data_IF_695619257789
#
_entry.id   IF_695619257789
#
_cell.length_a   1.000
_cell.length_b   1.000
_cell.length_c   1.000
_cell.angle_alpha   90.00
_cell.angle_beta   90.00
_cell.angle_gamma   90.00
#
_symmetry.space_group_name_H-M   'P 1'
#
loop_
_entity.id
_entity.type
_entity.pdbx_description
1 polymer ?
#
# COMPACT_ATOMS: atom_id res chain seq x y z
N UNK A 1 15.18 17.11 -6.93
CA UNK A 1 14.72 15.80 -7.06
C UNK A 1 13.09 15.53 -6.84
N UNK A 2 12.32 15.14 -7.24
CA UNK A 2 11.26 15.10 -6.89
C UNK A 2 11.45 13.85 -5.76
N UNK A 3 10.91 13.51 -4.72
CA UNK A 3 10.98 12.20 -3.92
C UNK A 3 10.18 10.74 -4.74
N UNK A 4 10.83 10.07 -4.51
CA UNK A 4 10.27 8.53 -4.82
C UNK A 4 9.02 8.18 -4.63
N UNK A 5 8.12 7.46 -5.60
CA UNK A 5 7.24 7.02 -5.15
C UNK A 5 6.49 6.02 -4.09
N UNK A 6 5.69 6.09 -3.53
CA UNK A 6 5.39 5.12 -2.36
C UNK A 6 4.02 4.66 -2.73
N UNK A 7 4.64 3.20 -2.94
CA UNK A 7 3.19 2.19 -3.85
C UNK A 7 2.84 1.55 -2.03
N UNK A 8 1.66 1.80 -1.87
CA UNK A 8 0.43 0.91 -0.81
C UNK A 8 0.05 -0.42 -1.11
N UNK A 9 0.60 -1.27 -0.73
CA UNK A 9 0.26 -3.16 -0.99
C UNK A 9 -0.41 -2.99 0.09
N UNK A 10 -2.18 -3.46 -0.33
CA UNK A 10 -2.84 -3.68 0.85
C UNK A 10 -3.79 -5.36 0.50
N UNK A 11 -3.60 -6.31 1.80
CA UNK A 11 -4.22 -7.27 1.02
C UNK A 11 -4.27 -8.30 2.67
N UNK A 12 -5.01 -9.80 2.36
CA UNK A 12 -5.07 -9.91 3.20
C UNK A 12 -3.96 -11.03 4.91
N UNK A 13 -4.42 -11.05 5.50
CA UNK A 13 -3.10 -11.80 6.84
C UNK A 13 -3.59 -12.72 6.76
N UNK A 14 -4.05 -13.56 7.13
CA UNK A 14 -4.54 -15.16 7.50
C UNK A 14 -5.47 -15.75 6.04
N UNK A 15 -6.20 -14.65 5.39
CA UNK A 15 -6.92 -15.13 3.99
C UNK A 15 -6.33 -15.25 2.98
N UNK A 16 -4.74 -15.08 2.79
CA UNK A 16 -4.02 -14.92 1.49
C UNK A 16 -3.94 -16.38 1.11
N UNK A 17 -5.20 -16.06 -0.21
CA UNK A 17 -4.77 -17.70 -1.56
C UNK A 17 -3.49 -18.00 -1.91
N UNK A 18 -2.62 -19.23 -2.04
CA UNK A 18 -1.55 -19.43 -2.87
C UNK A 18 -1.33 -18.44 -3.58
N UNK A 19 -2.34 -18.08 -4.79
CA UNK A 19 -2.17 -17.43 -5.88
C UNK A 19 -2.19 -16.02 -5.57
N UNK A 20 -2.58 -15.33 -4.35
CA UNK A 20 -2.35 -13.89 -3.84
C UNK A 20 -1.31 -14.07 -3.07
N UNK A 21 -0.45 -15.07 -2.77
CA UNK A 21 0.97 -15.01 -2.10
C UNK A 21 1.80 -14.68 -2.95
N UNK A 22 1.70 -15.47 -4.31
CA UNK A 22 2.34 -15.13 -5.91
C UNK A 22 2.57 -13.80 -6.99
N UNK A 23 1.35 -13.52 -6.13
CA UNK A 23 1.01 -12.51 -7.19
C UNK A 23 1.24 -11.21 -6.16
N UNK A 24 1.47 -11.07 -5.02
CA UNK A 24 1.69 -9.80 -3.86
C UNK A 24 3.60 -9.83 -3.84
N UNK A 25 3.86 -11.18 -3.97
CA UNK A 25 5.66 -11.45 -4.22
C UNK A 25 5.91 -10.46 -5.73
N UNK A 26 5.35 -10.78 -6.20
CA UNK A 26 5.84 -10.17 -7.96
C UNK A 26 5.48 -8.88 -8.08
N UNK A 27 4.66 -8.21 -7.73
CA UNK A 27 4.20 -6.91 -6.57
C UNK A 27 5.30 -6.31 -6.64
N UNK A 28 5.38 -6.85 -5.51
CA UNK A 28 6.22 -5.84 -4.47
C UNK A 28 8.26 -5.99 -4.89
N UNK A 29 8.31 -6.74 -6.07
CA UNK A 29 9.80 -7.18 -6.47
C UNK A 29 9.14 -6.17 -7.32
N UNK A 30 8.72 -6.15 -8.47
CA UNK A 30 7.98 -4.55 -9.81
C UNK A 30 8.03 -3.18 -9.27
N UNK A 31 7.52 -3.24 -8.13
CA UNK A 31 7.81 -2.01 -6.93
C UNK A 31 8.75 -1.79 -6.96
N UNK A 32 10.02 -2.41 -6.18
CA UNK A 32 11.00 -2.01 -6.37
C UNK A 32 12.27 -1.77 -8.20
N UNK A 33 11.80 -2.80 -8.62
CA UNK A 33 12.41 -2.85 -9.73
C UNK A 33 12.22 -1.28 -10.43
N UNK A 34 11.14 -0.45 -10.05
CA UNK A 34 10.73 0.74 -10.60
C UNK A 34 11.27 1.67 -9.91
N UNK A 35 12.24 1.98 -8.84
CA UNK A 35 12.71 2.77 -8.00
C UNK A 35 11.56 3.47 -7.06
N UNK A 36 10.67 2.64 -7.09
CA UNK A 36 9.69 3.05 -5.83
C UNK A 36 9.72 2.23 -4.34
N UNK A 37 9.14 2.75 -3.32
CA UNK A 37 9.49 2.48 -2.10
C UNK A 37 8.07 1.42 -1.62
N UNK A 38 7.81 0.28 -1.07
CA UNK A 38 6.70 -0.41 -0.49
C UNK A 38 6.04 0.14 0.81
N UNK A 39 4.80 0.20 0.88
CA UNK A 39 4.29 -0.19 2.06
C UNK A 39 3.46 -0.44 2.87
N UNK A 40 2.96 -1.20 3.62
CA UNK A 40 1.92 -2.03 3.95
C UNK A 40 2.04 -2.17 6.00
N UNK A 41 0.58 -3.06 5.76
CA UNK A 41 0.85 -3.60 7.29
C UNK A 41 1.88 -4.04 8.06
N UNK A 42 3.27 -4.81 7.61
CA UNK A 42 4.30 -4.97 8.36
C UNK A 42 4.03 -6.65 8.59
N UNK A 43 2.79 -7.26 8.84
CA UNK A 43 2.82 -8.15 9.81
C UNK A 43 2.71 -9.36 8.21
N UNK A 44 1.55 -10.53 8.01
CA UNK A 44 2.03 -12.07 7.41
C UNK A 44 0.83 -11.69 5.75
N UNK A 45 1.17 -12.87 5.11
CA UNK A 45 0.30 -13.16 4.36
C UNK A 45 0.66 -12.10 2.54
N UNK A 46 0.06 -11.35 2.15
CA UNK A 46 -0.29 -10.82 1.20
C UNK A 46 1.09 -9.61 1.34
N UNK A 47 1.25 -9.39 2.47
CA UNK A 47 1.89 -7.87 2.94
C UNK A 47 3.57 -8.37 3.26
N UNK A 48 3.45 -9.78 3.92
CA UNK A 48 4.85 -10.36 4.00
C UNK A 48 5.10 -10.88 2.71
N UNK A 49 4.37 -11.24 1.63
CA UNK A 49 4.75 -11.51 0.39
C UNK A 49 5.42 -10.58 -0.52
N UNK A 50 4.60 -9.42 -0.17
CA UNK A 50 5.05 -8.07 -1.29
C UNK A 50 6.50 -7.22 -0.61
N UNK A 51 6.29 -7.46 0.70
CA UNK A 51 7.52 -7.05 1.68
C UNK A 51 9.14 -8.14 0.66
N UNK A 52 8.63 -8.78 1.50
CA UNK A 52 9.73 -10.25 0.22
C UNK A 52 10.61 -10.23 -0.91
N UNK A 53 9.10 -9.99 -2.11
CA UNK A 53 9.54 -9.30 -3.10
C UNK A 53 9.98 -8.16 -3.59
N UNK A 54 9.89 -7.25 -2.81
CA UNK A 54 10.28 -5.16 -2.37
C UNK A 54 11.70 -5.92 -2.35
N UNK A 55 11.99 -6.60 -1.16
CA UNK A 55 13.46 -6.77 -0.53
C UNK A 55 14.63 -7.84 -1.88
N UNK A 56 13.66 -8.44 -2.18
CA UNK A 56 14.42 -9.20 -3.79
C UNK A 56 14.62 -8.25 -4.95
N UNK A 57 13.92 -7.53 -4.75
CA UNK A 57 14.35 -6.33 -5.96
C UNK A 57 15.54 -4.93 -5.61
N UNK A 58 15.65 -5.54 -4.69
CA UNK A 58 16.41 -4.30 -3.83
C UNK A 58 15.87 -3.19 -3.60
N UNK A 59 14.30 -3.23 -2.82
CA UNK A 59 13.57 -2.22 -2.91
C UNK A 59 13.37 -1.80 -1.10
N UNK A 60 12.93 -0.50 -0.65
CA UNK A 60 12.79 -0.66 0.71
C UNK A 60 11.62 -0.58 1.19
N UNK A 61 11.53 -1.14 2.40
CA UNK A 61 10.12 -1.59 3.15
C UNK A 61 9.49 -0.77 3.76
N UNK A 62 8.69 -0.45 4.23
CA UNK A 62 7.86 0.21 4.82
C UNK A 62 6.74 -0.69 5.59
N UNK A 63 6.62 -1.02 6.94
CA UNK A 63 5.25 -1.60 8.15
C UNK A 63 5.19 -0.88 8.78
N UNK A 64 3.43 -0.46 8.87
CA UNK A 64 2.61 0.44 9.54
C UNK A 64 2.44 -0.53 10.56
N UNK A 65 2.50 -1.37 11.82
CA UNK A 65 2.20 -2.31 12.88
C UNK A 65 1.12 -1.40 12.81
N UNK A 66 0.15 -2.69 13.93
CA UNK A 66 -1.11 -2.41 14.13
C UNK A 66 -0.68 -2.14 15.94
N UNK A 67 0.08 -3.04 16.43
CA UNK A 67 1.13 -3.56 17.41
C UNK A 67 1.84 -1.22 17.77
N UNK A 68 2.24 -2.18 19.26
CA UNK A 68 3.64 -0.55 19.69
C UNK A 68 4.92 -1.59 20.02
N UNK A 69 4.90 -2.79 19.37
CA UNK A 69 5.91 -3.71 19.32
C UNK A 69 7.05 -4.01 17.88
N UNK A 70 7.88 -3.13 17.73
CA UNK A 70 8.63 -3.15 16.30
C UNK A 70 9.27 -4.57 15.78
N UNK A 71 9.09 -5.79 16.87
CA UNK A 71 9.91 -6.64 16.87
C UNK A 71 8.35 -7.63 15.97
N UNK A 72 7.27 -7.09 16.10
CA UNK A 72 6.19 -8.03 15.53
C UNK A 72 5.76 -7.59 13.64
N UNK A 73 6.91 -7.37 13.17
CA UNK A 73 7.24 -6.88 11.94
C UNK A 73 7.74 -8.00 10.62
N UNK A 74 7.47 -8.20 10.01
CA UNK A 74 7.91 -9.78 9.31
C UNK A 74 8.94 -9.24 9.41
N UNK A 75 10.07 -10.46 8.62
CA UNK A 75 11.63 -10.14 8.10
C UNK A 75 11.77 -9.56 7.21
N UNK A 76 10.57 -8.79 6.27
CA UNK A 76 11.24 -8.17 5.09
C UNK A 76 10.85 -6.86 4.90
N UNK A 77 10.58 -6.60 6.23
CA UNK A 77 10.69 -4.86 6.29
C UNK A 77 11.43 -4.45 7.04
N UNK A 78 11.90 -3.17 6.06
CA UNK A 78 13.02 -2.70 6.69
C UNK A 78 12.87 -1.27 7.73
N UNK A 79 12.18 -1.10 7.48
CA UNK A 79 11.44 0.43 8.57
C UNK A 79 10.19 -0.35 8.80
N UNK A 80 9.74 -0.57 9.92
CA UNK A 80 9.12 -0.82 11.03
C UNK A 80 8.72 0.49 11.63
N UNK A 81 7.26 0.56 11.96
CA UNK A 81 6.71 2.00 12.13
C UNK A 81 5.68 0.73 13.48
N UNK A 82 5.87 0.93 14.60
CA UNK A 82 4.93 0.38 15.35
C UNK A 82 3.93 1.62 16.28
N UNK A 83 2.40 1.57 15.98
CA UNK A 83 1.47 2.59 16.09
C UNK A 83 1.08 1.96 17.45
N UNK A 84 1.03 0.95 17.58
CA UNK A 84 -0.39 0.41 18.95
C UNK A 84 -1.84 1.17 18.18
N UNK A 85 -2.08 1.50 17.54
CA UNK A 85 -3.32 2.04 16.62
C UNK A 85 -4.47 0.86 15.98
N UNK A 86 -4.05 -0.78 16.33
CA UNK A 86 -4.63 -1.43 15.84
C UNK A 86 -5.07 -1.00 14.34
N UNK A 87 -6.63 -1.23 14.16
CA UNK A 87 -7.24 -1.06 12.86
C UNK A 87 -7.05 0.11 12.34
N UNK A 88 -6.88 1.24 13.09
CA UNK A 88 -6.90 2.72 12.72
C UNK A 88 -5.33 3.28 12.22
N UNK A 89 -4.47 2.17 12.06
CA UNK A 89 -3.47 2.34 11.34
C UNK A 89 -3.49 1.98 9.98
N UNK A 90 -4.38 1.71 9.76
CA UNK A 90 -5.11 1.08 8.11
C UNK A 90 -4.90 2.60 7.45
N UNK A 91 -5.41 3.79 8.30
CA UNK A 91 -5.35 5.17 7.53
C UNK A 91 -4.10 5.77 7.06
N UNK A 92 -3.20 5.28 8.17
CA UNK A 92 -2.08 5.96 8.11
C UNK A 92 -0.90 5.18 6.68
N UNK A 93 -1.31 3.69 6.52
CA UNK A 93 -1.03 3.61 5.39
C UNK A 93 -1.24 4.07 3.76
N UNK A 94 -2.61 3.84 4.02
CA UNK A 94 -3.35 4.73 2.84
C UNK A 94 -3.07 6.32 2.47
N UNK A 95 -2.89 7.53 3.73
CA UNK A 95 -2.56 8.33 3.40
C UNK A 95 -0.88 8.80 3.08
N UNK A 96 0.17 7.54 3.77
CA UNK A 96 1.69 7.55 3.46
C UNK A 96 1.34 7.13 1.87
N UNK A 97 0.92 6.08 1.39
CA UNK A 97 0.95 5.77 0.00
C UNK A 97 0.43 6.67 -1.23
N UNK A 98 1.09 7.20 -2.20
CA UNK A 98 1.04 7.66 -3.81
C UNK A 98 -0.37 7.15 -4.12
N UNK A 99 -0.37 5.58 -4.40
CA UNK A 99 -1.34 5.28 -5.27
C UNK A 99 -1.58 3.18 -4.30
N UNK A 100 -2.85 2.71 -4.29
CA UNK A 100 -2.53 1.42 -3.98
C UNK A 100 -2.78 0.42 -4.86
N UNK A 101 -2.26 -0.66 -4.69
CA UNK A 101 -2.56 -2.00 -4.97
C UNK A 101 -3.02 -3.07 -4.05
N UNK A 102 -4.48 -3.46 -4.36
CA UNK A 102 -5.01 -4.33 -3.75
C UNK A 102 -4.85 -5.78 -4.03
N UNK A 103 -4.21 -6.80 -3.36
CA UNK A 103 -4.11 -7.93 -3.90
C UNK A 103 -4.44 -9.42 -2.92
N UNK A 104 -5.77 -9.71 -3.31
CA UNK A 104 -6.24 -10.73 -2.25
C UNK A 104 -7.43 -9.52 -1.33
N UNK A 105 -7.80 -10.32 -0.46
CA UNK A 105 -8.83 -9.32 0.19
C UNK A 105 -8.95 -10.06 1.76
N UNK A 106 -9.52 -9.46 2.74
CA UNK A 106 -10.23 -9.36 4.02
C UNK A 106 -10.85 -7.80 4.65
N UNK A 107 -11.25 -8.06 5.59
CA UNK A 107 -12.33 -7.17 6.01
C UNK A 107 -11.34 -5.96 6.26
N UNK A 108 -10.22 -5.95 6.83
CA UNK A 108 -9.06 -4.99 6.62
C UNK A 108 -8.76 -4.05 5.23
N UNK A 109 -8.55 -5.24 4.26
CA UNK A 109 -8.37 -4.54 3.16
C UNK A 109 -9.65 -3.71 2.11
N UNK A 110 -10.86 -4.01 2.36
CA UNK A 110 -11.94 -3.11 2.56
C UNK A 110 -11.81 -1.97 3.02
N UNK A 111 -11.57 -2.15 4.77
CA UNK A 111 -11.15 -0.68 5.32
C UNK A 111 -10.17 -0.16 4.05
N UNK A 112 -9.38 -0.34 4.54
CA UNK A 112 -7.83 0.79 3.21
C UNK A 112 -8.83 0.99 2.14
N UNK A 113 -9.28 0.47 1.42
CA UNK A 113 -9.83 0.72 -0.27
C UNK A 113 -10.76 1.87 0.38
N UNK A 114 -11.54 1.84 1.42
CA UNK A 114 -12.99 2.48 1.45
C UNK A 114 -12.09 3.51 2.21
N UNK A 115 -11.43 3.96 2.53
CA UNK A 115 -10.27 5.04 3.25
C UNK A 115 -9.46 5.66 2.10
N UNK A 116 -9.23 4.84 0.94
CA UNK A 116 -8.11 5.29 -0.33
C UNK A 116 -9.06 6.38 -1.20
N UNK A 117 -10.53 5.76 -1.45
CA UNK A 117 -11.63 6.51 -2.16
C UNK A 117 -12.04 8.06 -1.68
N UNK A 118 -11.95 8.06 -0.10
CA UNK A 118 -12.82 8.99 0.63
C UNK A 118 -11.36 9.96 0.42
N UNK A 119 -9.78 9.62 -0.12
CA UNK A 119 -8.65 10.69 -0.16
C UNK A 119 -9.28 10.73 -1.48
N UNK A 120 -9.84 10.05 -2.26
CA UNK A 120 -9.34 10.14 -4.04
C UNK A 120 -8.02 10.04 -4.71
N UNK A 121 -7.34 8.76 -3.45
CA UNK A 121 -6.81 7.79 -4.02
C UNK A 121 -7.30 7.07 -4.91
N UNK A 122 -6.13 6.15 -6.23
CA UNK A 122 -6.80 5.18 -6.86
C UNK A 122 -6.12 4.08 -6.18
N UNK A 123 -6.86 3.08 -6.15
CA UNK A 123 -6.68 1.39 -6.17
C UNK A 123 -6.87 0.21 -7.26
N UNK A 124 -5.57 0.00 -7.54
CA UNK A 124 -5.24 -1.19 -8.61
C UNK A 124 -5.86 -2.30 -7.99
N UNK A 125 -6.76 -3.00 -8.13
CA UNK A 125 -7.59 -4.00 -7.69
C UNK A 125 -7.14 -5.72 -8.40
N UNK A 126 -6.11 -5.97 -7.74
CA UNK A 126 -5.48 -6.86 -8.80
C UNK A 126 -5.86 -8.53 -7.39
N UNK A 127 -7.43 -9.32 -8.11
CA UNK A 127 -7.94 -10.51 -7.47
C UNK A 127 -8.29 -10.07 -5.89
N UNK A 128 -8.75 -9.19 -5.75
CA UNK A 128 -9.63 -8.26 -4.72
C UNK A 128 -10.92 -8.52 -4.72
N UNK A 129 -11.29 -7.95 -3.56
CA UNK A 129 -13.02 -7.58 -3.47
C UNK A 129 -13.75 -7.01 -5.29
N UNK A 130 -15.15 -7.13 -4.94
CA UNK A 130 -15.66 -6.44 -6.34
C UNK A 130 -15.94 -5.62 -6.02
N UNK A 131 -15.53 -3.89 -6.00
CA UNK A 131 -15.65 -2.72 -5.61
C UNK A 131 -16.32 -2.01 -6.68
N UNK A 132 -16.64 -2.63 -7.83
CA UNK A 132 -17.11 -1.55 -9.02
C UNK A 132 -18.74 -2.14 -9.10
N UNK A 133 -19.11 -3.14 -8.00
CA UNK A 133 -20.69 -3.06 -7.78
C UNK A 133 -21.53 -2.24 -6.95
N UNK A 134 -20.16 -1.19 -5.83
CA UNK A 134 -20.62 -0.86 -4.86
C UNK A 134 -20.78 0.70 -5.10
N UNK A 135 -20.93 1.21 -6.52
CA UNK A 135 -21.17 2.39 -6.92
C UNK A 135 -19.78 3.43 -6.53
N UNK A 136 -18.54 2.61 -6.56
CA UNK A 136 -17.09 3.45 -6.35
C UNK A 136 -17.10 4.28 -7.55
N UNK A 137 -16.36 5.25 -7.74
CA UNK A 137 -16.27 6.15 -8.93
C UNK A 137 -15.18 5.16 -9.88
N UNK A 138 -15.35 4.78 -11.23
CA UNK A 138 -14.43 3.95 -11.70
C UNK A 138 -12.94 4.72 -12.00
N UNK A 139 -12.69 5.82 -11.69
CA UNK A 139 -11.74 6.27 -11.41
C UNK A 139 -10.55 5.72 -10.27
N UNK A 140 -11.08 5.38 -9.59
CA UNK A 140 -10.39 5.27 -8.04
C UNK A 140 -10.73 3.74 -7.65
N UNK A 141 -11.24 3.25 -8.34
CA UNK A 141 -11.16 1.40 -8.35
C UNK A 141 -10.63 1.01 -9.81
N UNK A 142 -9.43 0.75 -10.08
CA UNK A 142 -9.04 0.02 -11.10
C UNK A 142 -8.96 -1.62 -11.28
N UNK A 143 -9.67 -2.17 -11.54
CA UNK A 143 -9.23 -3.89 -12.50
C UNK A 143 -8.41 -4.06 -12.80
N UNK A 144 -7.96 -4.54 -12.39
CA UNK A 144 -6.12 -5.30 -13.32
C UNK A 144 -5.94 -6.88 -13.55
N UNK A 145 -5.14 -7.35 -14.70
CA UNK A 145 -4.97 -8.63 -14.37
C UNK A 145 -3.83 -9.03 -13.97
N UNK A 146 -2.96 -8.61 -14.41
CA UNK A 146 -1.09 -8.99 -13.79
C UNK A 146 -0.44 -8.26 -12.75
N UNK A 147 0.33 -8.81 -11.72
CA UNK A 147 1.41 -8.29 -11.14
C UNK A 147 2.05 -6.13 -11.81
N UNK A 148 2.39 -6.83 -13.22
CA UNK A 148 2.77 -5.56 -13.92
C UNK A 148 2.19 -4.53 -14.44
N UNK A 149 0.92 -4.93 -14.60
CA UNK A 149 -0.49 -3.99 -15.40
C UNK A 149 -0.49 -3.11 -13.60
N UNK A 150 -0.83 -3.91 -12.47
CA UNK A 150 -1.10 -3.32 -11.38
C UNK A 150 0.00 -1.80 -11.47
N UNK A 151 1.58 -2.64 -11.18
CA UNK A 151 2.60 -1.40 -10.79
C UNK A 151 2.91 -0.47 -11.60
N UNK A 152 2.88 -1.16 -13.11
CA UNK A 152 3.16 0.06 -14.37
C UNK A 152 2.40 1.11 -13.74
N UNK A 153 0.87 1.32 -13.77
CA UNK A 153 -0.43 1.98 -13.86
C UNK A 153 -0.05 2.69 -12.11
N UNK A 154 0.10 2.05 -11.46
CA UNK A 154 0.25 2.64 -9.87
C UNK A 154 1.57 3.22 -10.06
N UNK A 155 2.55 3.52 -10.51
CA UNK A 155 3.95 4.23 -10.46
C UNK A 155 3.35 5.40 -11.64
N UNK A 156 2.88 5.62 -12.64
CA UNK A 156 2.22 6.44 -13.83
C UNK A 156 1.56 7.45 -12.81
N UNK A 157 0.04 6.77 -12.23
CA UNK A 157 -0.40 7.16 -10.48
C UNK A 157 0.29 8.18 -9.69
N UNK A 158 0.91 7.31 -9.29
CA UNK A 158 2.01 8.40 -8.53
C UNK A 158 2.81 9.51 -8.82
N UNK A 159 3.31 9.24 -10.01
CA UNK A 159 3.93 10.09 -10.42
C UNK A 159 3.20 11.80 -10.91
N UNK A 160 2.11 11.36 -11.59
CA UNK A 160 1.17 12.38 -12.06
C UNK A 160 0.74 13.11 -10.33
N UNK A 161 0.31 11.81 -9.36
CA UNK A 161 0.21 12.67 -7.47
C UNK A 161 0.56 13.29 -7.17
N UNK A 162 2.62 13.22 -6.83
CA UNK A 162 3.07 13.65 -6.13
C UNK A 162 3.64 15.19 -7.56
N UNK A 163 3.33 14.91 -8.52
CA UNK A 163 3.50 16.21 -9.37
C UNK A 163 2.78 17.50 -9.05
N UNK A 164 1.55 17.45 -8.86
CA UNK A 164 0.44 18.38 -7.94
C UNK A 164 0.32 18.23 -6.99
N UNK A 165 1.16 17.97 -5.70
CA UNK A 165 1.50 17.30 -4.31
C UNK A 165 1.37 18.78 -3.83
N UNK A 166 0.71 19.66 -3.24
CA UNK A 166 0.96 20.78 -2.04
C UNK A 166 1.58 20.79 -0.45
N UNK A 167 2.54 21.54 -0.41
CA UNK A 167 3.05 21.75 1.12
C UNK A 167 1.47 22.03 2.22
N UNK A 168 1.06 21.71 2.69
CA UNK A 168 -0.09 21.41 3.92
C UNK A 168 0.54 23.37 4.35
N UNK A 169 -0.45 23.54 5.61
CA UNK A 169 -0.29 24.60 6.18
C UNK A 169 0.99 24.47 7.00
N UNK A 170 1.81 25.88 7.22
CA UNK A 170 2.87 25.41 8.21
C UNK A 170 2.10 25.46 9.47
N UNK A 171 3.02 24.45 9.91
CA UNK A 171 2.68 24.43 11.81
C UNK A 171 3.02 25.63 12.50
N UNK A 172 3.30 26.76 12.10
CA UNK A 172 3.91 27.68 12.99
C UNK A 172 3.80 27.60 14.01
N UNK A 173 4.34 27.03 14.94
CA UNK A 173 4.74 26.67 16.45
C UNK A 173 4.05 28.07 17.29
N UNK A 174 3.00 28.29 17.63
CA UNK A 174 2.77 29.20 18.50
C UNK A 174 3.78 28.91 19.63
N UNK A 175 4.85 29.53 19.88
CA UNK A 175 5.90 29.27 20.79
C UNK A 175 4.91 29.93 22.61
N UNK A 176 4.28 29.12 23.02
CA UNK A 176 3.65 30.07 24.44
C UNK A 176 4.44 28.68 25.30
#
# INVERSE_FOLDING_TARGET
MARKPIIGVIGGASTASPEGVRLAEEVGHLIARADAILVCGGLNGVMEAAAKGAQRGGGLTIGVLPTGNKADANPFIDVPIATAMSTARNLVIVRTADALIAVNGSYGTLSEMAHAFDLGKTVFALRTWPMDKAGVDARLFVPVNTPREAVDRAIEYAKAAIATERAGPTFESART
#
